data_IF_014672930521
#
_entry.id   IF_014672930521
#
_cell.length_a   1.000
_cell.length_b   1.000
_cell.length_c   1.000
_cell.angle_alpha   90.00
_cell.angle_beta   90.00
_cell.angle_gamma   90.00
#
_symmetry.space_group_name_H-M   'P 1'
#
loop_
_entity.id
_entity.type
_entity.pdbx_description
1 polymer ?
#
# COMPACT_ATOMS: atom_id res chain seq x y z
N UNK A 1 1.85 9.36 23.67
CA UNK A 1 1.84 10.84 24.40
C UNK A 1 0.31 10.94 24.50
N UNK A 2 0.47 10.95 26.45
CA UNK A 2 -1.13 11.13 26.48
C UNK A 2 -1.98 12.71 26.44
N UNK A 3 -1.17 13.48 25.69
CA UNK A 3 -1.41 14.89 25.28
C UNK A 3 -1.44 15.32 23.77
N UNK A 4 -1.54 14.12 23.76
CA UNK A 4 -1.12 14.33 21.50
C UNK A 4 -2.14 14.96 20.75
N UNK A 5 -3.35 14.32 21.70
CA UNK A 5 -4.68 15.14 20.78
C UNK A 5 -5.13 16.67 20.98
N UNK A 6 -4.27 16.82 22.36
CA UNK A 6 -4.93 18.63 23.05
C UNK A 6 -3.56 19.12 22.77
N UNK A 7 -2.16 18.80 21.74
CA UNK A 7 -1.76 19.74 21.68
C UNK A 7 -1.67 19.82 19.97
N UNK A 8 -2.73 18.80 19.52
CA UNK A 8 -2.72 18.45 18.38
C UNK A 8 -4.13 20.06 17.68
N UNK A 9 -4.81 19.93 18.67
CA UNK A 9 -5.86 20.97 18.93
C UNK A 9 -5.63 22.34 18.80
N UNK A 10 -4.58 22.12 19.87
CA UNK A 10 -3.96 23.74 20.48
C UNK A 10 -3.43 24.46 19.01
N UNK A 11 -2.15 23.31 18.25
CA UNK A 11 -1.70 24.34 16.77
C UNK A 11 -2.91 24.17 15.48
N UNK A 12 -3.43 23.09 15.46
CA UNK A 12 -3.95 23.23 14.10
C UNK A 12 -5.73 23.19 14.13
N UNK A 13 -6.31 23.55 15.35
CA UNK A 13 -7.88 23.06 15.64
C UNK A 13 -8.30 21.74 15.93
N UNK A 14 -10.03 21.50 15.58
CA UNK A 14 -10.06 20.39 15.85
C UNK A 14 -9.29 19.11 15.26
N UNK A 15 -9.63 18.05 15.67
CA UNK A 15 -8.97 16.29 15.16
C UNK A 15 -9.99 16.18 14.04
N UNK A 16 -11.74 16.79 14.26
CA UNK A 16 -12.22 15.76 13.32
C UNK A 16 -13.11 17.12 12.92
N UNK A 17 -12.74 17.51 11.46
CA UNK A 17 -13.27 18.42 10.15
C UNK A 17 -13.37 18.45 8.41
N UNK A 18 -14.12 18.96 8.19
CA UNK A 18 -14.60 18.31 6.93
C UNK A 18 -14.25 19.84 6.24
N UNK A 19 -14.09 19.70 5.12
CA UNK A 19 -14.20 20.94 3.81
C UNK A 19 -14.17 20.70 2.42
N UNK A 20 -15.16 21.54 1.95
CA UNK A 20 -15.34 21.01 -0.13
C UNK A 20 -14.15 22.07 -0.71
N UNK A 21 -13.49 21.27 -1.61
CA UNK A 21 -12.80 21.90 -2.87
C UNK A 21 -13.46 21.77 -3.85
N UNK A 22 -14.21 22.35 -4.52
CA UNK A 22 -14.49 22.29 -5.98
C UNK A 22 -15.72 21.07 -5.54
N UNK A 23 -15.77 19.73 -6.69
CA UNK A 23 -16.60 18.97 -6.21
C UNK A 23 -15.89 17.83 -5.22
N UNK A 24 -15.20 18.44 -4.62
CA UNK A 24 -14.83 17.09 -3.77
C UNK A 24 -15.03 17.77 -2.59
N UNK A 25 -15.49 16.72 -1.32
CA UNK A 25 -15.49 17.03 -0.44
C UNK A 25 -14.67 16.17 0.72
N UNK A 26 -13.85 16.87 1.59
CA UNK A 26 -13.01 15.71 2.19
C UNK A 26 -13.04 15.86 3.84
N UNK A 27 -13.23 14.56 4.61
CA UNK A 27 -13.32 14.19 5.99
C UNK A 27 -11.87 14.29 6.53
N UNK A 28 -11.66 14.82 7.58
CA UNK A 28 -10.08 14.40 8.55
C UNK A 28 -11.32 13.71 9.59
N UNK A 29 -10.80 12.82 10.21
CA UNK A 29 -11.21 11.88 11.28
C UNK A 29 -9.77 11.06 12.51
N UNK A 30 -10.17 11.76 13.39
CA UNK A 30 -9.16 10.75 14.59
C UNK A 30 -9.91 10.00 14.91
N UNK A 31 -9.97 8.30 14.47
CA UNK A 31 -10.05 7.55 14.32
C UNK A 31 -9.02 6.46 15.32
N UNK A 32 -8.30 7.28 16.02
CA UNK A 32 -7.08 6.34 17.43
C UNK A 32 -7.69 6.68 18.88
N UNK A 33 -8.44 5.77 19.31
CA UNK A 33 -9.30 5.22 20.29
C UNK A 33 -8.44 5.26 21.37
N UNK A 34 -7.78 6.08 22.05
CA UNK A 34 -6.59 6.37 22.81
C UNK A 34 -7.22 6.10 24.30
N UNK A 35 -6.10 4.93 24.83
CA UNK A 35 -6.94 4.18 26.45
C UNK A 35 -5.86 4.59 27.22
N UNK A 36 -4.78 5.54 27.13
CA UNK A 36 -3.81 5.71 28.03
C UNK A 36 -2.58 4.64 28.04
N UNK A 37 -1.55 5.38 28.37
CA UNK A 37 -0.50 4.67 28.80
C UNK A 37 0.25 3.92 27.33
N UNK A 38 0.25 4.35 26.33
CA UNK A 38 0.42 3.78 24.47
C UNK A 38 -0.37 2.98 24.34
N UNK A 39 -1.67 2.60 25.26
CA UNK A 39 -2.96 1.55 24.64
C UNK A 39 -3.80 2.76 23.69
N UNK A 40 -3.93 1.73 22.58
CA UNK A 40 -5.14 2.61 21.88
C UNK A 40 -5.46 1.65 20.97
N UNK A 41 -7.07 1.70 20.43
CA UNK A 41 -7.26 0.84 19.47
C UNK A 41 -7.98 1.55 18.25
N UNK A 42 -8.80 1.03 17.05
CA UNK A 42 -8.42 1.56 15.85
C UNK A 42 -10.14 1.90 15.92
N UNK A 43 -11.09 3.04 15.63
CA UNK A 43 -12.53 3.22 15.60
C UNK A 43 -13.14 4.44 15.41
N UNK A 44 -14.50 4.61 15.46
CA UNK A 44 -14.79 5.66 15.65
C UNK A 44 -16.07 5.89 16.74
N UNK A 45 -16.39 7.05 17.01
CA UNK A 45 -17.65 6.56 18.56
C UNK A 45 -18.57 7.00 18.12
N UNK A 46 -19.34 6.84 18.39
CA UNK A 46 -20.87 6.95 18.16
C UNK A 46 -21.01 8.61 18.13
N UNK A 47 -20.48 9.37 18.82
CA UNK A 47 -20.69 11.03 18.85
C UNK A 47 -20.20 11.48 17.19
N UNK A 48 -18.70 10.78 16.99
CA UNK A 48 -18.22 11.17 15.62
C UNK A 48 -19.02 10.76 14.49
N UNK A 49 -19.20 9.40 14.47
CA UNK A 49 -20.07 8.73 13.53
C UNK A 49 -21.64 9.49 12.98
N UNK A 50 -22.18 10.21 14.22
CA UNK A 50 -23.22 11.00 14.40
C UNK A 50 -23.00 12.23 13.43
N UNK A 51 -21.55 12.46 14.25
CA UNK A 51 -21.18 13.86 13.20
C UNK A 51 -20.47 14.14 11.95
N UNK A 52 -20.51 12.90 11.54
CA UNK A 52 -20.37 12.65 9.83
C UNK A 52 -21.45 12.63 9.23
N UNK A 53 -22.37 11.67 9.65
CA UNK A 53 -24.03 11.39 9.37
C UNK A 53 -24.63 12.85 8.79
N UNK A 54 -24.33 13.96 9.84
CA UNK A 54 -24.55 15.42 9.52
C UNK A 54 -23.78 16.15 8.78
N UNK A 55 -22.63 15.89 8.56
CA UNK A 55 -22.00 16.66 7.44
C UNK A 55 -22.19 16.43 5.90
N UNK A 56 -22.28 14.60 6.06
CA UNK A 56 -22.01 14.60 4.68
C UNK A 56 -23.81 14.31 4.35
N UNK A 57 -24.88 14.45 5.38
CA UNK A 57 -26.59 15.25 4.66
C UNK A 57 -26.19 16.13 3.87
N UNK A 58 -25.17 17.23 3.81
CA UNK A 58 -25.08 18.41 3.21
C UNK A 58 -24.41 18.40 2.52
N UNK A 59 -24.20 17.44 1.69
CA UNK A 59 -23.20 17.22 0.60
C UNK A 59 -23.79 16.54 -0.36
N UNK A 60 -23.47 17.24 -1.62
CA UNK A 60 -24.66 16.81 -3.12
C UNK A 60 -23.67 15.25 -2.89
N UNK A 61 -24.73 14.16 -3.52
CA UNK A 61 -24.44 12.69 -3.71
C UNK A 61 -23.51 12.47 -5.12
N UNK A 62 -23.53 13.24 -5.58
CA UNK A 62 -22.46 12.89 -6.92
C UNK A 62 -20.76 13.64 -6.93
N UNK A 63 -21.00 14.51 -5.21
CA UNK A 63 -19.44 14.31 -5.11
C UNK A 63 -18.33 13.64 -4.89
N UNK A 64 -17.13 13.43 -5.26
CA UNK A 64 -16.12 12.53 -4.64
C UNK A 64 -16.05 12.97 -3.10
N UNK A 65 -16.33 12.14 -2.41
CA UNK A 65 -15.71 12.32 -0.72
C UNK A 65 -14.52 11.25 -0.90
N UNK A 66 -13.50 11.96 -0.12
CA UNK A 66 -11.77 11.90 0.41
C UNK A 66 -12.02 11.43 2.17
N UNK A 67 -12.45 10.38 2.73
CA UNK A 67 -12.30 10.15 4.15
C UNK A 67 -10.92 9.68 4.33
N UNK A 68 -10.22 10.42 5.39
CA UNK A 68 -9.01 10.64 6.20
C UNK A 68 -8.96 10.35 7.24
N UNK A 69 -8.56 9.36 8.05
CA UNK A 69 -8.02 8.87 9.13
C UNK A 69 -6.65 8.14 9.29
N UNK A 70 -6.04 7.34 10.15
CA UNK A 70 -5.21 7.19 10.47
C UNK A 70 -5.06 5.57 10.29
N UNK A 71 -5.79 4.92 11.22
CA UNK A 71 -5.70 3.13 11.56
C UNK A 71 -6.61 2.97 10.47
N UNK A 72 -6.20 1.43 9.78
CA UNK A 72 -6.74 0.78 8.51
C UNK A 72 -7.93 0.59 9.09
N UNK A 73 -9.60 0.26 8.52
CA UNK A 73 -10.32 -0.19 8.60
C UNK A 73 -10.68 -1.42 8.02
N UNK A 74 -9.16 -1.91 7.53
CA UNK A 74 -8.92 -4.09 7.65
C UNK A 74 -7.02 -3.99 7.66
N UNK A 75 -7.39 -5.19 7.60
CA UNK A 75 -6.23 -5.45 7.91
C UNK A 75 -5.31 -5.16 8.69
N UNK A 76 -5.50 -4.20 10.23
CA UNK A 76 -4.45 -3.81 11.09
C UNK A 76 -4.08 -5.24 11.87
N UNK A 77 -2.48 -5.33 12.29
CA UNK A 77 -1.73 -6.22 12.37
C UNK A 77 -1.61 -6.53 13.73
N UNK A 78 -1.82 -5.33 14.49
CA UNK A 78 -2.27 -5.23 15.59
C UNK A 78 -3.22 -6.04 16.44
N UNK A 79 -2.66 -6.65 17.79
CA UNK A 79 -4.17 -7.60 18.25
C UNK A 79 -4.72 -5.64 18.56
N UNK A 80 -4.43 -4.67 18.77
CA UNK A 80 -4.89 -3.63 19.10
C UNK A 80 -5.93 -3.15 18.49
N UNK A 81 -5.60 -3.27 17.40
CA UNK A 81 -6.41 -2.71 16.06
C UNK A 81 -7.85 -3.19 15.49
N UNK A 82 -7.97 -4.32 16.53
CA UNK A 82 -9.16 -5.33 16.40
C UNK A 82 -10.58 -5.05 16.53
N UNK A 83 -10.35 -3.86 17.16
CA UNK A 83 -11.86 -3.08 17.36
C UNK A 83 -12.16 -1.92 16.11
N UNK A 84 -13.24 -2.89 15.16
CA UNK A 84 -13.61 -2.15 14.31
C UNK A 84 -14.89 -0.98 14.20
N UNK A 85 -14.97 -0.50 15.94
CA UNK A 85 -15.75 0.05 16.06
C UNK A 85 -16.37 1.22 14.79
N UNK A 86 -17.61 1.18 14.58
CA UNK A 86 -18.41 1.99 13.68
C UNK A 86 -17.24 2.04 12.18
N UNK A 87 -16.91 1.52 11.45
CA UNK A 87 -16.69 1.24 10.42
C UNK A 87 -17.38 0.85 9.50
N UNK A 88 -18.42 0.05 10.03
CA UNK A 88 -19.42 -0.46 8.77
C UNK A 88 -20.49 1.01 8.40
N UNK A 89 -20.72 1.22 9.58
CA UNK A 89 -20.92 2.80 9.76
C UNK A 89 -20.60 4.00 8.88
N UNK A 90 -19.59 4.32 8.64
CA UNK A 90 -18.91 4.92 7.95
C UNK A 90 -18.74 4.69 6.30
N UNK A 91 -18.66 3.30 6.39
CA UNK A 91 -18.75 2.70 5.16
C UNK A 91 -20.23 2.92 4.66
N UNK A 92 -21.47 2.50 5.08
CA UNK A 92 -23.02 2.90 4.72
C UNK A 92 -22.63 4.06 4.09
N UNK A 93 -22.27 5.13 5.10
CA UNK A 93 -22.61 6.78 4.72
C UNK A 93 -21.74 6.81 3.32
N UNK A 94 -20.36 6.21 3.39
CA UNK A 94 -19.41 6.44 1.80
C UNK A 94 -20.49 5.94 0.77
N UNK A 95 -20.98 4.98 1.04
CA UNK A 95 -21.60 4.10 0.09
C UNK A 95 -22.72 4.90 -0.52
N UNK A 96 -23.61 5.99 -0.45
CA UNK A 96 -24.32 7.03 -1.13
C UNK A 96 -23.65 7.76 -2.14
N UNK A 97 -22.56 7.91 -2.26
CA UNK A 97 -21.91 8.87 -3.00
C UNK A 97 -21.47 8.05 -4.48
N UNK A 98 -21.38 8.73 -4.89
CA UNK A 98 -20.76 8.27 -6.46
C UNK A 98 -19.77 7.72 -6.47
N UNK A 99 -19.05 8.26 -6.14
CA UNK A 99 -17.73 7.55 -5.44
C UNK A 99 -16.55 8.01 -4.11
N UNK A 100 -16.40 7.52 -3.61
CA UNK A 100 -15.59 7.51 -2.05
C UNK A 100 -14.53 6.54 -2.24
N UNK A 101 -13.50 7.66 -1.32
CA UNK A 101 -11.95 6.57 -1.41
C UNK A 101 -11.36 7.03 0.16
N UNK A 102 -11.12 5.94 1.02
CA UNK A 102 -10.36 6.10 2.47
C UNK A 102 -9.08 6.36 2.04
N UNK A 103 -8.54 7.39 2.82
CA UNK A 103 -6.56 7.23 3.12
C UNK A 103 -6.48 7.24 4.10
N UNK A 104 -5.36 5.89 4.32
CA UNK A 104 -5.06 5.92 5.58
C UNK A 104 -3.44 5.87 5.80
N UNK A 105 -3.02 5.57 7.15
CA UNK A 105 -1.52 5.27 7.20
C UNK A 105 -1.13 4.13 8.11
N UNK A 106 -0.50 4.66 9.10
CA UNK A 106 -0.18 3.50 10.35
C UNK A 106 0.88 2.40 10.16
N UNK A 107 0.83 1.72 9.03
CA UNK A 107 1.13 0.41 8.92
C UNK A 107 2.12 0.51 8.84
N UNK A 108 2.89 1.40 8.20
CA UNK A 108 4.12 1.77 7.22
C UNK A 108 4.40 0.28 6.11
N UNK A 109 3.41 0.01 5.59
CA UNK A 109 3.43 -0.53 4.15
C UNK A 109 2.38 0.13 3.13
N UNK A 110 2.75 -0.32 1.99
CA UNK A 110 1.52 0.03 1.16
C UNK A 110 0.61 -1.08 0.36
N UNK A 111 -0.99 -1.04 0.52
CA UNK A 111 -2.09 -1.89 0.59
C UNK A 111 -3.04 -1.23 0.12
N UNK A 112 -3.84 -1.32 -0.82
CA UNK A 112 -5.16 -1.41 -0.85
C UNK A 112 -5.86 -2.28 -0.71
N UNK A 113 -7.22 -2.14 0.45
CA UNK A 113 -8.50 -2.69 0.55
C UNK A 113 -9.87 -2.75 -0.21
N UNK A 114 -10.57 -3.32 -0.85
CA UNK A 114 -11.78 -3.27 -1.40
C UNK A 114 -12.98 -3.35 -0.44
N UNK A 115 -13.54 -2.69 -0.51
CA UNK A 115 -14.94 -2.22 0.59
C UNK A 115 -16.15 -2.46 -0.58
N UNK A 116 -16.81 -3.44 -0.38
CA UNK A 116 -18.27 -3.77 -1.22
C UNK A 116 -19.17 -3.07 -0.24
N UNK A 117 -20.17 -2.16 -0.42
CA UNK A 117 -21.15 -1.99 0.46
C UNK A 117 -21.96 -0.77 -0.29
N UNK A 118 -23.63 -1.42 0.13
CA UNK A 118 -24.74 -1.75 -0.93
C UNK A 118 -24.27 -1.00 -2.25
N UNK A 119 -23.86 -2.05 -3.10
CA UNK A 119 -23.74 -2.04 -4.76
C UNK A 119 -22.45 -1.11 -5.13
N UNK A 120 -21.51 -0.63 -4.38
CA UNK A 120 -20.73 0.16 -4.65
C UNK A 120 -19.39 0.02 -3.91
N UNK A 121 -18.52 0.32 -4.47
CA UNK A 121 -16.97 0.05 -4.36
C UNK A 121 -16.05 1.13 -3.94
N UNK A 122 -15.86 1.02 -2.52
CA UNK A 122 -15.05 1.85 -1.63
C UNK A 122 -13.46 1.22 -2.14
N UNK A 123 -12.47 2.20 -2.16
CA UNK A 123 -11.38 1.57 -2.07
C UNK A 123 -10.47 2.20 -0.63
N UNK A 124 -10.65 1.20 0.12
CA UNK A 124 -9.35 2.03 1.08
C UNK A 124 -7.98 1.50 0.87
N UNK A 125 -7.18 2.87 0.67
CA UNK A 125 -5.55 3.52 0.55
C UNK A 125 -4.79 3.11 1.71
N UNK A 126 -4.03 2.39 1.94
CA UNK A 126 -3.30 2.12 2.97
C UNK A 126 -1.62 2.56 2.35
N UNK A 127 -1.52 3.84 2.99
CA UNK A 127 -0.08 4.33 2.43
C UNK A 127 0.91 3.56 2.99
N UNK A 128 2.16 3.83 2.16
CA UNK A 128 3.58 2.93 2.37
C UNK A 128 3.81 5.06 3.71
N UNK A 129 4.86 4.33 4.51
CA UNK A 129 5.52 5.51 5.24
C UNK A 129 6.55 6.66 4.58
N UNK A 130 6.43 7.67 4.42
CA UNK A 130 7.94 8.69 4.33
C UNK A 130 8.62 8.33 4.91
N UNK A 131 8.81 7.89 6.56
CA UNK A 131 9.82 7.16 7.50
C UNK A 131 10.12 5.57 6.78
N UNK A 132 9.69 5.04 6.30
CA UNK A 132 9.75 3.65 6.21
C UNK A 132 9.66 2.98 7.34
N UNK A 133 10.14 1.52 7.48
CA UNK A 133 10.10 0.83 8.53
C UNK A 133 10.59 1.32 9.55
N UNK A 134 9.13 2.36 10.59
CA UNK A 134 9.69 2.83 11.77
C UNK A 134 10.88 3.21 11.88
N UNK A 135 11.07 4.55 11.25
CA UNK A 135 12.89 4.86 11.03
C UNK A 135 13.83 4.36 11.11
N UNK A 136 14.01 2.93 10.74
CA UNK A 136 15.14 1.88 11.24
C UNK A 136 15.73 1.37 9.35
N UNK A 137 14.93 2.15 8.47
CA UNK A 137 15.14 1.56 7.17
C UNK A 137 15.03 2.74 5.87
N UNK A 138 15.21 2.86 5.01
CA UNK A 138 15.15 3.02 3.66
C UNK A 138 14.18 2.54 2.91
N UNK A 139 13.47 2.16 3.24
CA UNK A 139 12.03 1.04 2.71
C UNK A 139 11.06 0.71 3.78
N UNK A 140 9.53 0.38 3.26
CA UNK A 140 8.72 0.02 4.07
C UNK A 140 9.19 -1.53 4.44
N UNK A 141 8.19 -2.13 5.35
CA UNK A 141 8.14 -3.90 5.76
C UNK A 141 7.90 -4.26 4.27
N UNK A 142 6.99 -3.88 3.70
CA UNK A 142 6.84 -4.50 2.65
C UNK A 142 7.53 -4.37 1.60
N UNK A 143 9.02 -3.69 1.41
CA UNK A 143 9.41 -3.24 0.23
C UNK A 143 9.31 -2.40 -0.73
N UNK A 144 8.01 -1.60 0.22
CA UNK A 144 7.91 0.04 -0.94
C UNK A 144 8.73 0.87 -0.41
N UNK A 145 9.52 1.89 -1.32
CA UNK A 145 10.15 2.26 -1.05
C UNK A 145 9.62 3.74 -0.15
N UNK A 146 10.39 4.96 0.64
CA UNK A 146 9.56 5.55 1.31
C UNK A 146 9.35 6.73 0.59
N UNK A 147 7.74 7.45 0.95
CA UNK A 147 7.56 8.05 -0.13
C UNK A 147 5.71 8.58 0.27
N UNK A 148 4.89 8.77 -0.48
CA UNK A 148 3.74 9.28 -0.42
C UNK A 148 2.83 8.84 -1.69
N UNK A 149 1.47 8.76 -1.73
CA UNK A 149 0.61 8.29 -2.83
C UNK A 149 0.22 9.95 -3.21
N UNK A 150 0.66 10.40 -4.54
CA UNK A 150 -0.29 11.66 -5.39
C UNK A 150 -1.65 10.98 -5.79
N UNK A 151 -2.67 12.07 -6.12
CA UNK A 151 -3.97 12.00 -6.32
C UNK A 151 -4.20 13.14 -7.50
N UNK A 152 -4.60 12.75 -8.55
CA UNK A 152 -4.99 13.76 -9.20
C UNK A 152 -6.63 13.89 -9.66
N UNK A 153 -7.19 14.57 -9.32
CA UNK A 153 -8.77 14.86 -9.32
C UNK A 153 -9.00 15.91 -10.23
N UNK A 154 -9.91 14.95 -11.33
CA UNK A 154 -10.82 16.23 -12.30
C UNK A 154 -12.34 15.82 -12.26
N UNK A 155 -12.62 17.29 -11.83
CA UNK A 155 -14.47 16.82 -11.21
C UNK A 155 -14.28 16.50 -10.24
N UNK A 156 -15.25 15.41 -10.26
CA UNK A 156 -15.52 14.56 -9.09
C UNK A 156 -15.12 13.19 -9.01
N UNK A 157 -13.79 12.79 -9.81
CA UNK A 157 -13.21 11.90 -9.50
C UNK A 157 -11.85 11.79 -9.39
N UNK A 158 -11.52 10.44 -9.29
CA UNK A 158 -9.61 10.52 -8.88
C UNK A 158 -9.37 10.09 -10.09
N UNK A 159 -8.86 10.87 -11.04
CA UNK A 159 -8.49 10.45 -12.36
C UNK A 159 -7.30 10.22 -12.92
N UNK A 160 -6.36 10.06 -11.62
CA UNK A 160 -4.89 9.43 -11.85
C UNK A 160 -4.37 9.36 -10.61
N UNK A 161 -3.47 8.17 -10.07
CA UNK A 161 -3.06 8.23 -8.84
C UNK A 161 -1.61 7.34 -8.83
N UNK A 162 -0.71 7.38 -8.11
CA UNK A 162 0.74 6.85 -8.09
C UNK A 162 1.02 7.05 -7.17
N UNK A 163 2.53 6.12 -6.68
CA UNK A 163 2.94 6.01 -5.44
C UNK A 163 4.26 7.22 -5.66
N UNK A 164 4.87 8.38 -4.80
CA UNK A 164 5.91 9.19 -5.41
C UNK A 164 7.11 8.87 -4.34
N UNK A 165 8.13 7.88 -4.24
CA UNK A 165 9.32 7.95 -3.73
C UNK A 165 9.80 8.80 -3.50
N UNK A 166 10.41 9.28 -2.78
CA UNK A 166 11.09 10.36 -1.82
C UNK A 166 12.23 11.13 -2.43
N UNK A 167 13.07 9.73 -3.00
CA UNK A 167 14.27 10.03 -3.71
C UNK A 167 14.48 8.88 -5.39
N UNK A 168 13.07 8.81 -5.74
CA UNK A 168 13.00 8.40 -7.16
C UNK A 168 11.99 9.14 -7.81
N UNK A 169 12.07 8.96 -9.22
CA UNK A 169 11.04 9.85 -9.95
C UNK A 169 9.98 8.75 -9.72
N UNK A 170 8.76 9.46 -10.65
CA UNK A 170 6.99 8.93 -10.27
C UNK A 170 7.11 7.15 -11.51
N UNK A 171 8.02 7.62 -12.43
CA UNK A 171 7.64 6.09 -13.39
C UNK A 171 8.28 4.85 -12.14
N UNK A 172 9.40 5.63 -11.16
CA UNK A 172 9.52 4.04 -10.07
C UNK A 172 8.35 3.49 -9.38
N UNK A 173 8.05 2.60 -10.32
CA UNK A 173 6.73 1.97 -9.65
C UNK A 173 6.97 0.13 -9.37
N UNK A 174 8.08 -0.19 -9.46
CA UNK A 174 8.18 -1.62 -9.66
C UNK A 174 10.22 -1.72 -8.99
N UNK A 175 9.97 -2.67 -8.44
CA UNK A 175 11.27 -3.37 -8.47
C UNK A 175 10.89 -5.30 -8.28
N UNK A 176 11.90 -5.29 -9.00
CA UNK A 176 11.93 -6.54 -9.80
C UNK A 176 13.60 -7.23 -9.07
N UNK A 177 13.34 -8.74 -8.98
CA UNK A 177 14.42 -8.90 -8.28
C UNK A 177 14.44 -11.12 -8.36
N UNK A 178 15.67 -11.59 -8.65
CA UNK A 178 15.48 -13.20 -8.78
C UNK A 178 14.36 -14.07 -7.23
N UNK A 179 13.37 -14.54 -7.72
CA UNK A 179 13.12 -15.16 -6.81
C UNK A 179 13.65 -16.26 -5.88
N UNK A 180 15.08 -17.26 -6.17
CA UNK A 180 15.47 -18.07 -5.73
C UNK A 180 16.51 -17.38 -5.05
N UNK A 181 17.56 -16.15 -5.54
CA UNK A 181 18.38 -16.05 -4.54
C UNK A 181 18.31 -14.20 -4.81
N UNK A 182 18.72 -13.73 -3.51
CA UNK A 182 19.01 -12.58 -2.98
C UNK A 182 20.08 -12.02 -2.43
N UNK A 183 20.83 -10.96 -2.51
CA UNK A 183 22.47 -10.91 -2.28
C UNK A 183 22.50 -9.34 -1.34
N UNK A 184 23.33 -10.02 -0.23
CA UNK A 184 23.34 -8.84 0.92
C UNK A 184 24.84 -8.68 1.56
N UNK A 185 24.68 -7.58 2.46
CA UNK A 185 26.85 -7.78 2.17
C UNK A 185 27.43 -9.08 3.06
N UNK A 186 26.56 -10.33 3.33
CA UNK A 186 27.14 -11.28 3.85
C UNK A 186 27.13 -12.70 2.46
N UNK A 187 27.09 -11.70 1.36
CA UNK A 187 26.59 -12.93 0.12
C UNK A 187 24.93 -13.34 -0.29
N UNK A 188 24.93 -14.42 -0.82
CA UNK A 188 23.61 -14.86 -1.58
C UNK A 188 22.45 -15.09 -0.44
N UNK A 189 21.43 -14.70 -0.59
CA UNK A 189 20.19 -16.03 0.41
C UNK A 189 19.39 -16.56 -0.51
N UNK A 190 19.24 -17.99 -0.37
CA UNK A 190 18.24 -18.65 -1.37
C UNK A 190 17.11 -19.04 -0.77
N UNK A 191 16.08 -18.91 -1.11
CA UNK A 191 14.65 -18.92 -0.36
C UNK A 191 14.06 -19.94 -1.24
N UNK A 192 13.35 -20.94 -0.01
CA UNK A 192 12.34 -21.41 -0.44
C UNK A 192 10.59 -20.86 -0.13
N UNK A 193 10.39 -21.33 -1.47
CA UNK A 193 8.75 -20.28 -1.31
C UNK A 193 7.91 -21.11 -0.98
N UNK A 194 6.57 -20.60 -0.35
CA UNK A 194 5.50 -21.43 0.30
C UNK A 194 4.98 -22.79 -0.96
N UNK A 195 4.20 -23.57 -0.62
CA UNK A 195 3.55 -24.62 -0.87
C UNK A 195 2.59 -23.94 -1.95
N UNK A 196 2.36 -22.80 -1.85
CA UNK A 196 0.94 -21.95 -2.33
C UNK A 196 1.51 -21.44 -3.61
N UNK A 197 2.81 -21.23 -4.07
CA UNK A 197 3.64 -20.64 -5.12
C UNK A 197 5.20 -21.69 -5.34
N UNK A 198 4.80 -22.94 -5.94
CA UNK A 198 5.66 -23.97 -6.32
C UNK A 198 6.72 -23.35 -7.41
N UNK A 199 6.28 -22.81 -8.41
CA UNK A 199 6.49 -22.00 -9.51
C UNK A 199 7.82 -21.03 -9.28
N UNK A 200 7.67 -19.97 -8.37
CA UNK A 200 8.70 -19.48 -7.47
C UNK A 200 10.12 -19.79 -7.09
N UNK A 201 10.15 -21.42 -6.99
CA UNK A 201 11.22 -22.11 -6.80
C UNK A 201 12.32 -22.52 -8.01
N UNK A 202 11.44 -22.17 -9.02
CA UNK A 202 12.08 -22.10 -10.57
C UNK A 202 13.39 -20.78 -10.41
N UNK A 203 14.37 -21.39 -10.50
CA UNK A 203 15.42 -20.59 -11.16
C UNK A 203 15.52 -19.42 -11.77
N UNK A 204 14.84 -19.73 -12.81
CA UNK A 204 14.29 -18.58 -14.03
C UNK A 204 13.51 -17.59 -13.31
N UNK A 205 13.13 -17.85 -12.70
CA UNK A 205 11.36 -16.67 -11.63
C UNK A 205 12.49 -15.54 -11.18
N UNK A 206 11.18 -14.46 -11.92
CA UNK A 206 11.62 -13.30 -11.07
C UNK A 206 10.40 -12.97 -10.29
N UNK A 207 10.31 -12.10 -9.62
CA UNK A 207 9.45 -11.28 -8.57
C UNK A 207 9.50 -9.72 -9.07
N UNK A 208 8.40 -9.34 -9.29
CA UNK A 208 7.69 -8.11 -9.29
C UNK A 208 7.12 -7.57 -7.87
N UNK A 209 7.71 -6.37 -7.50
CA UNK A 209 7.39 -5.96 -6.40
C UNK A 209 6.42 -4.71 -7.02
N UNK A 210 5.07 -4.19 -7.16
CA UNK A 210 4.07 -3.48 -7.90
C UNK A 210 3.36 -2.81 -6.89
N UNK A 211 4.28 -2.06 -5.64
CA UNK A 211 3.51 -1.40 -4.56
C UNK A 211 2.23 -0.62 -4.56
N UNK A 212 2.00 -0.12 -5.76
CA UNK A 212 0.97 0.66 -5.81
C UNK A 212 -0.63 -0.07 -6.54
N UNK A 213 0.02 -1.71 -6.61
CA UNK A 213 -1.16 -2.51 -7.62
C UNK A 213 -2.08 -2.77 -6.16
N UNK A 214 -3.53 -3.52 -6.72
CA UNK A 214 -4.67 -4.18 -5.89
C UNK A 214 -4.95 -5.68 -6.76
N UNK A 215 -6.14 -5.65 -5.95
CA UNK A 215 -6.87 -7.05 -6.28
C UNK A 215 -8.23 -6.46 -6.96
N UNK A 216 -8.26 -5.37 -7.24
CA UNK A 216 -9.40 -4.94 -8.18
C UNK A 216 -9.74 -6.00 -9.48
N UNK A 217 -8.09 -6.48 -10.36
CA UNK A 217 -8.24 -7.07 -11.39
C UNK A 217 -7.63 -5.66 -12.29
N UNK A 218 -7.68 -4.41 -11.84
CA UNK A 218 -7.27 -3.27 -13.09
C UNK A 218 -5.85 -3.23 -13.96
N UNK A 219 -5.47 -4.37 -12.60
CA UNK A 219 -3.65 -4.08 -12.49
C UNK A 219 -3.40 -5.31 -13.61
N UNK A 220 -2.29 -5.00 -14.96
CA UNK A 220 -1.91 -6.04 -15.46
C UNK A 220 -0.24 -5.85 -15.93
N UNK A 221 0.23 -6.92 -15.20
CA UNK A 221 1.85 -7.15 -15.41
C UNK A 221 2.12 -8.25 -15.73
N UNK A 222 3.01 -8.32 -16.89
CA UNK A 222 3.54 -8.68 -18.02
C UNK A 222 4.99 -9.06 -17.49
N UNK A 223 5.55 -10.32 -18.12
CA UNK A 223 7.61 -10.21 -17.88
C UNK A 223 7.50 -10.91 -19.72
N UNK A 224 8.10 -9.62 -20.08
CA UNK A 224 9.29 -9.65 -21.86
C UNK A 224 10.71 -10.35 -21.60
N UNK A 225 10.72 -10.67 -23.00
CA UNK A 225 12.23 -11.42 -22.95
C UNK A 225 12.45 -10.81 -24.18
N UNK A 226 13.45 -10.94 -24.38
CA UNK A 226 14.49 -10.10 -26.03
C UNK A 226 12.84 -9.61 -26.67
N UNK A 227 12.48 -8.68 -26.44
CA UNK A 227 11.46 -8.05 -26.65
C UNK A 227 9.51 -8.69 -27.25
N UNK A 228 9.83 -9.85 -26.42
CA UNK A 228 8.62 -10.77 -27.17
C UNK A 228 7.85 -10.91 -25.48
N UNK A 229 6.55 -10.70 -25.54
CA UNK A 229 5.79 -11.14 -24.04
C UNK A 229 6.29 -12.73 -23.67
N UNK A 230 6.56 -13.13 -22.88
CA UNK A 230 6.52 -14.06 -21.62
C UNK A 230 5.33 -14.76 -21.62
N UNK A 231 4.63 -14.05 -20.52
CA UNK A 231 3.58 -14.28 -20.26
C UNK A 231 3.06 -13.07 -19.04
N UNK A 232 1.82 -13.17 -18.68
CA UNK A 232 1.20 -12.36 -17.45
C UNK A 232 2.09 -12.96 -16.31
N UNK A 233 1.97 -11.96 -15.96
CA UNK A 233 2.63 -12.51 -13.98
C UNK A 233 1.51 -12.96 -13.55
N UNK A 234 1.69 -13.70 -12.27
CA UNK A 234 0.60 -14.25 -11.58
C UNK A 234 1.08 -13.56 -10.34
N UNK A 235 0.00 -12.88 -9.67
CA UNK A 235 0.12 -12.08 -8.59
C UNK A 235 -0.06 -13.12 -7.69
N UNK A 236 0.52 -12.84 -6.60
CA UNK A 236 0.27 -13.86 -5.16
C UNK A 236 0.82 -12.81 -3.75
N UNK A 237 -0.07 -13.86 -2.74
CA UNK A 237 0.25 -12.95 -1.78
C UNK A 237 1.43 -13.66 -1.05
N UNK A 238 2.68 -13.13 -0.23
CA UNK A 238 3.77 -13.43 -0.07
C UNK A 238 4.11 -12.10 0.76
N UNK A 239 5.49 -12.48 1.23
CA UNK A 239 6.43 -11.55 1.74
C UNK A 239 7.20 -10.86 0.54
N UNK A 240 7.21 -9.96 0.67
CA UNK A 240 8.81 -9.14 -0.20
C UNK A 240 10.34 -9.80 0.32
N UNK A 241 10.79 -11.28 -0.30
CA UNK A 241 11.86 -11.52 0.61
C UNK A 241 13.04 -10.84 -0.03
N UNK A 242 12.95 -9.79 -0.98
CA UNK A 242 14.42 -8.72 -0.85
C UNK A 242 14.04 -7.89 0.00
N UNK A 243 12.84 -7.29 0.56
CA UNK A 243 12.89 -6.21 1.44
C UNK A 243 13.41 -7.11 2.84
N UNK A 244 12.93 -8.06 3.18
CA UNK A 244 13.32 -8.93 4.27
C UNK A 244 14.86 -9.14 4.34
N UNK A 245 15.30 -9.27 3.29
CA UNK A 245 16.78 -9.55 3.03
C UNK A 245 17.31 -8.39 3.64
N UNK A 246 16.94 -6.89 2.78
CA UNK A 246 17.43 -6.04 3.17
C UNK A 246 17.22 -5.77 5.03
N UNK A 247 16.42 -5.95 5.39
CA UNK A 247 16.13 -5.21 6.61
C UNK A 247 16.91 -6.28 7.75
N UNK A 248 17.38 -7.67 7.51
CA UNK A 248 17.52 -8.56 8.35
C UNK A 248 19.14 -8.69 8.01
N UNK A 249 19.46 -8.72 6.97
CA UNK A 249 21.18 -9.01 6.86
C UNK A 249 21.85 -7.66 6.45
N UNK A 250 21.38 -6.45 5.43
CA UNK A 250 22.03 -5.06 6.01
C UNK A 250 22.38 -4.15 6.84
N UNK A 251 20.44 -4.18 7.67
CA UNK A 251 20.41 -3.45 8.92
C UNK A 251 20.63 -4.36 10.47
N UNK A 252 20.42 -5.80 10.18
CA UNK A 252 20.75 -6.75 11.49
C UNK A 252 20.02 -6.81 12.17
N UNK A 253 18.58 -6.27 11.53
CA UNK A 253 17.39 -6.58 12.92
C UNK A 253 17.07 -8.20 12.95
N UNK A 254 16.70 -8.32 13.98
CA UNK A 254 16.31 -9.90 14.73
C UNK A 254 14.86 -9.78 13.81
N UNK A 255 15.21 -11.53 12.99
CA UNK A 255 13.85 -11.98 12.88
C UNK A 255 12.58 -11.70 13.21
N UNK A 256 11.77 -11.06 12.72
CA UNK A 256 9.86 -10.52 13.55
C UNK A 256 9.22 -10.32 12.62
N UNK A 257 8.01 -10.20 13.24
CA UNK A 257 7.04 -10.00 12.72
C UNK A 257 6.78 -9.00 11.74
N UNK A 258 7.36 -7.53 12.90
CA UNK A 258 7.65 -6.58 12.06
C UNK A 258 8.18 -6.34 10.87
N UNK A 259 9.07 -6.85 10.11
CA UNK A 259 10.02 -6.23 9.01
C UNK A 259 9.72 -7.59 7.72
N UNK A 260 8.49 -8.02 7.81
CA UNK A 260 7.79 -9.36 6.29
C UNK A 260 6.52 -9.01 6.84
N UNK A 261 6.05 -8.62 5.49
CA UNK A 261 4.47 -8.16 5.56
C UNK A 261 3.37 -9.12 4.28
N UNK A 262 2.97 -10.23 4.97
CA UNK A 262 2.35 -11.06 3.63
C UNK A 262 1.32 -10.32 3.22
N UNK A 263 1.42 -9.22 2.17
CA UNK A 263 0.65 -8.79 1.09
C UNK A 263 0.48 -9.25 -0.56
N UNK A 264 -0.09 -8.67 -1.32
CA UNK A 264 -0.62 -9.31 -2.17
C UNK A 264 -0.44 -8.42 -3.65
N UNK A 265 0.90 -7.08 -3.36
CA UNK A 265 1.56 -6.75 -4.71
C UNK A 265 2.30 -7.44 -5.01
N UNK A 266 2.25 -8.25 -5.30
CA UNK A 266 3.96 -9.33 -5.60
C UNK A 266 3.34 -9.61 -6.62
N UNK A 267 3.92 -9.77 -8.01
CA UNK A 267 3.77 -10.69 -8.94
C UNK A 267 5.42 -11.62 -9.64
N UNK A 268 4.64 -12.76 -9.67
CA UNK A 268 5.92 -13.41 -10.15
C UNK A 268 5.25 -14.12 -12.02
N UNK A 269 6.78 -14.51 -12.40
CA UNK A 269 7.01 -14.94 -13.94
C UNK A 269 8.32 -15.81 -14.17
N UNK A 270 7.95 -16.32 -15.09
CA UNK A 270 9.08 -17.58 -15.32
C UNK A 270 9.69 -16.87 -16.77
N UNK A 271 11.19 -16.55 -17.01
CA UNK A 271 11.88 -16.37 -18.23
C UNK A 271 11.90 -17.69 -19.04
N UNK A 272 11.34 -17.37 -20.23
CA UNK A 272 11.32 -18.29 -21.12
C UNK A 272 12.52 -19.08 -21.23
N UNK A 273 14.09 -18.54 -21.29
CA UNK A 273 15.21 -19.29 -21.13
C UNK A 273 16.26 -18.59 -20.00
N UNK A 274 17.23 -18.91 -19.44
CA UNK A 274 18.48 -18.45 -19.06
C UNK A 274 17.95 -18.22 -17.50
N UNK A 275 18.08 -17.27 -16.83
CA UNK A 275 18.19 -16.87 -15.05
C UNK A 275 18.39 -15.07 -15.29
N UNK A 276 17.59 -14.60 -13.89
CA UNK A 276 16.85 -13.30 -13.93
C UNK A 276 18.09 -12.43 -14.27
N UNK A 277 19.56 -12.64 -14.11
CA UNK A 277 21.00 -11.99 -13.67
C UNK A 277 21.47 -11.98 -15.33
N UNK A 278 21.21 -12.84 -16.30
CA UNK A 278 22.07 -13.00 -17.32
C UNK A 278 20.55 -12.78 -18.69
N UNK A 279 19.52 -12.79 -18.26
CA UNK A 279 18.50 -12.42 -19.69
C UNK A 279 18.24 -11.05 -19.19
N UNK A 280 18.01 -10.67 -20.68
CA UNK A 280 17.22 -8.73 -21.05
C UNK A 280 15.80 -9.11 -21.28
N UNK A 281 15.34 -9.00 -19.87
CA UNK A 281 14.32 -8.57 -19.81
C UNK A 281 13.31 -6.99 -19.76
N UNK A 282 12.21 -7.44 -19.60
CA UNK A 282 11.60 -5.98 -19.33
C UNK A 282 10.04 -6.84 -18.17
N UNK A 283 9.72 -5.83 -17.39
CA UNK A 283 8.39 -6.10 -16.73
C UNK A 283 7.45 -5.05 -17.02
N UNK A 284 6.64 -4.94 -17.62
CA UNK A 284 5.43 -3.69 -17.82
C UNK A 284 4.37 -4.25 -17.05
N UNK A 285 4.06 -3.21 -16.13
CA UNK A 285 2.66 -3.25 -15.12
C UNK A 285 1.85 -1.68 -15.58
N UNK A 286 0.46 -2.39 -16.28
CA UNK A 286 -0.63 -1.29 -16.48
C UNK A 286 -1.66 -1.29 -15.28
N UNK A 287 -1.87 0.10 -15.19
CA UNK A 287 -2.87 0.03 -14.16
C UNK A 287 -4.50 0.44 -14.69
N UNK A 288 -5.35 0.72 -14.21
CA UNK A 288 -6.79 0.69 -15.02
C UNK A 288 -6.84 1.77 -15.02
N UNK A 289 -5.93 2.94 -14.88
CA UNK A 289 -5.78 4.34 -15.29
C UNK A 289 -5.88 5.11 -16.51
N UNK A 290 -4.71 3.78 -17.24
CA UNK A 290 -4.00 3.86 -18.48
C UNK A 290 -2.45 4.25 -18.30
N UNK A 291 -1.72 4.13 -16.78
CA UNK A 291 -0.69 4.86 -16.94
C UNK A 291 0.10 2.99 -16.91
N UNK A 292 1.56 2.94 -18.06
CA UNK A 292 2.22 2.01 -18.01
C UNK A 292 3.72 2.32 -17.30
N UNK A 293 3.96 1.19 -16.20
CA UNK A 293 5.38 1.42 -15.91
C UNK A 293 6.39 0.26 -16.15
N UNK A 294 7.67 0.67 -16.10
CA UNK A 294 8.21 -0.59 -16.74
C UNK A 294 9.76 -0.43 -16.28
N UNK A 295 10.18 -1.79 -16.29
CA UNK A 295 11.47 -1.66 -15.49
C UNK A 295 12.22 -3.17 -16.00
N UNK A 296 13.49 -2.67 -16.39
CA UNK A 296 14.44 -4.08 -17.13
C UNK A 296 15.59 -4.24 -16.23
N UNK A 297 15.63 -3.19 -14.50
CA UNK A 297 16.41 -3.43 -13.70
C UNK A 297 16.33 -4.83 -12.94
N UNK A 298 17.19 -5.64 -12.82
CA UNK A 298 17.17 -6.50 -11.76
C UNK A 298 17.84 -5.82 -10.31
N UNK A 299 17.32 -5.98 -9.60
CA UNK A 299 18.12 -5.68 -7.63
C UNK A 299 18.87 -6.57 -7.32
N UNK A 300 20.28 -6.48 -7.47
CA UNK A 300 20.74 -7.82 -7.05
C UNK A 300 21.77 -7.30 -5.51
N UNK A 301 21.22 -6.42 -5.06
CA UNK A 301 22.27 -5.42 -4.36
C UNK A 301 21.12 -4.60 -3.27
N UNK A 302 21.38 -3.87 -2.32
CA UNK A 302 20.83 -3.48 -1.84
C UNK A 302 21.14 -1.96 -1.65
N UNK A 303 21.54 -1.40 -2.74
CA UNK A 303 21.66 -0.22 -3.38
C UNK A 303 20.80 0.52 -4.09
N UNK A 304 20.70 1.72 -4.41
CA UNK A 304 20.27 2.70 -5.47
C UNK A 304 18.60 2.49 -5.73
N UNK A 305 18.00 1.71 -4.83
CA UNK A 305 16.66 2.11 -4.36
C UNK A 305 15.93 2.70 -3.88
#
# INVERSE_FOLDING_TARGET
DDNAAANFETQFGPRNYSFNRGDVHIVSMDNVLYEGKKKYKGGITDRQLEWLRQDLSHVDKDKLVIFCAHIPFRGGTSVTDESHENYDGVLDLLAEFSEAHIMIGHTHYQQKYIHKRNGKTILEHVHGAACGAWWTANLCADGTPNGYGVYEISGNTIANQYYKSTNKEADYQIRAYSATQVFGKSGSLTFGWAANAPAMNDAKCIVANVWNSDASGNWKVSLWQNGTKVCDMTRVKTYDYWAYAYHVLYYSKSVGTTWGKNLDHYYYGNLASGTPGAADFEIVAEDGMGNTYRTSKLQTDFTGF
#
